data_IF_048334299236
#
_entry.id   IF_048334299236
#
_cell.length_a   1.000
_cell.length_b   1.000
_cell.length_c   1.000
_cell.angle_alpha   90.00
_cell.angle_beta   90.00
_cell.angle_gamma   90.00
#
_symmetry.space_group_name_H-M   'P 1'
#
loop_
_entity.id
_entity.type
_entity.pdbx_description
1 polymer ?
#
# COMPACT_ATOMS: atom_id res chain seq x y z
N UNK A 1 -0.17 -19.99 -46.36
CA UNK A 1 0.52 -19.40 -45.14
C UNK A 1 -0.41 -18.99 -44.19
N UNK A 2 -2.17 -18.80 -44.86
CA UNK A 2 -3.25 -18.25 -43.86
C UNK A 2 -3.74 -19.54 -42.87
N UNK A 3 -3.89 -20.53 -43.35
CA UNK A 3 -4.88 -21.66 -42.65
C UNK A 3 -4.04 -22.45 -41.36
N UNK A 4 -2.81 -21.59 -41.34
CA UNK A 4 -2.08 -22.44 -39.66
C UNK A 4 -2.15 -21.34 -38.81
N UNK A 5 -2.26 -20.16 -39.02
CA UNK A 5 -2.19 -19.12 -37.80
C UNK A 5 -3.38 -18.91 -37.13
N UNK A 6 -4.46 -19.08 -38.32
CA UNK A 6 -6.25 -19.48 -37.59
C UNK A 6 -6.65 -20.27 -36.78
N UNK A 7 -5.74 -21.90 -36.59
CA UNK A 7 -5.90 -22.93 -35.77
C UNK A 7 -5.05 -22.69 -34.53
N UNK A 8 -4.24 -22.00 -34.75
CA UNK A 8 -3.06 -21.77 -33.32
C UNK A 8 -4.12 -20.71 -32.44
N UNK A 9 -4.62 -19.83 -33.52
CA UNK A 9 -5.20 -18.74 -32.32
C UNK A 9 -6.46 -19.40 -31.49
N UNK A 10 -7.14 -20.05 -32.35
CA UNK A 10 -8.43 -20.77 -31.89
C UNK A 10 -7.99 -22.07 -30.78
N UNK A 11 -6.70 -22.54 -30.85
CA UNK A 11 -6.20 -23.70 -29.79
C UNK A 11 -6.16 -22.79 -28.54
N UNK A 12 -5.32 -21.92 -28.39
CA UNK A 12 -5.24 -20.72 -27.29
C UNK A 12 -5.94 -19.93 -26.66
N UNK A 13 -7.28 -19.88 -27.19
CA UNK A 13 -8.62 -19.02 -26.90
C UNK A 13 -9.40 -19.99 -26.10
N UNK A 14 -9.10 -21.44 -26.39
CA UNK A 14 -10.00 -22.50 -25.99
C UNK A 14 -9.14 -23.17 -24.58
N UNK A 15 -7.75 -23.21 -24.77
CA UNK A 15 -7.27 -23.58 -23.49
C UNK A 15 -7.50 -22.34 -22.43
N UNK A 16 -7.50 -21.20 -22.91
CA UNK A 16 -7.43 -20.29 -21.83
C UNK A 16 -8.98 -19.99 -21.23
N UNK A 17 -9.53 -20.11 -21.92
CA UNK A 17 -11.35 -20.11 -21.79
C UNK A 17 -11.79 -21.59 -20.71
N UNK A 18 -11.02 -23.05 -21.05
CA UNK A 18 -11.30 -23.79 -20.09
C UNK A 18 -10.17 -23.67 -18.83
N UNK A 19 -9.21 -23.12 -18.36
CA UNK A 19 -8.78 -22.83 -17.61
C UNK A 19 -9.19 -21.74 -16.36
N UNK A 20 -9.95 -20.56 -17.17
CA UNK A 20 -10.58 -19.72 -16.25
C UNK A 20 -11.98 -20.18 -15.90
N UNK A 21 -12.65 -21.55 -16.94
CA UNK A 21 -13.71 -22.06 -16.11
C UNK A 21 -13.67 -23.01 -14.77
N UNK A 22 -12.56 -23.65 -15.29
CA UNK A 22 -12.23 -24.83 -13.67
C UNK A 22 -11.38 -23.60 -12.45
N UNK A 23 -10.84 -22.07 -12.60
CA UNK A 23 -10.51 -21.48 -11.77
C UNK A 23 -12.10 -21.15 -11.04
N UNK A 24 -12.62 -20.95 -12.00
CA UNK A 24 -14.24 -20.48 -11.54
C UNK A 24 -15.29 -21.27 -10.51
N UNK A 25 -15.22 -22.35 -11.36
CA UNK A 25 -15.73 -23.53 -10.32
C UNK A 25 -14.90 -23.92 -8.95
N UNK A 26 -14.20 -24.08 -8.88
CA UNK A 26 -13.47 -23.96 -7.73
C UNK A 26 -13.25 -22.92 -6.62
N UNK A 27 -13.39 -21.89 -7.29
CA UNK A 27 -13.30 -20.60 -6.05
C UNK A 27 -14.81 -20.52 -5.57
N UNK A 28 -15.84 -21.38 -6.10
CA UNK A 28 -17.36 -21.01 -5.88
C UNK A 28 -17.39 -22.55 -5.18
N UNK A 29 -16.60 -23.48 -5.09
CA UNK A 29 -16.44 -24.38 -4.16
C UNK A 29 -15.76 -23.79 -2.44
N UNK A 30 -14.74 -23.42 -3.01
CA UNK A 30 -14.07 -22.87 -1.33
C UNK A 30 -14.79 -21.43 -0.95
N UNK A 31 -15.71 -20.74 -1.73
CA UNK A 31 -16.03 -19.56 -1.36
C UNK A 31 -16.59 -19.46 -0.05
N UNK A 32 -17.57 -20.39 0.46
CA UNK A 32 -18.05 -20.06 2.07
C UNK A 32 -16.85 -20.21 2.93
N UNK A 33 -16.14 -21.04 2.90
CA UNK A 33 -14.71 -21.09 3.66
C UNK A 33 -14.10 -20.04 3.86
N UNK A 34 -13.90 -19.71 2.68
CA UNK A 34 -13.05 -18.33 2.37
C UNK A 34 -13.56 -17.08 2.82
N UNK A 35 -14.76 -16.92 2.80
CA UNK A 35 -15.87 -16.08 3.95
C UNK A 35 -15.23 -16.49 5.03
N UNK A 36 -15.54 -17.39 5.93
CA UNK A 36 -14.91 -17.81 6.70
C UNK A 36 -14.16 -17.36 7.50
N UNK A 37 -12.42 -17.67 6.36
CA UNK A 37 -11.30 -16.80 6.76
C UNK A 37 -11.33 -15.86 6.81
N UNK A 38 -12.09 -14.77 6.08
CA UNK A 38 -12.13 -13.22 6.14
C UNK A 38 -13.01 -12.97 7.35
N UNK A 39 -14.47 -13.68 7.22
CA UNK A 39 -14.55 -12.93 9.08
C UNK A 39 -13.59 -12.87 10.18
N UNK A 40 -12.78 -14.00 9.91
CA UNK A 40 -12.19 -14.27 11.29
C UNK A 40 -10.80 -13.39 10.99
N UNK A 41 -10.17 -13.12 10.14
CA UNK A 41 -9.31 -12.19 10.07
C UNK A 41 -9.66 -10.47 10.52
N UNK A 42 -10.70 -10.14 10.08
CA UNK A 42 -11.66 -9.33 10.59
C UNK A 42 -12.08 -8.72 11.64
N UNK A 43 -12.45 -9.73 12.26
CA UNK A 43 -12.74 -9.94 13.89
C UNK A 43 -11.26 -9.59 14.39
N UNK A 44 -9.89 -10.15 14.28
CA UNK A 44 -9.10 -10.03 15.14
C UNK A 44 -8.09 -9.34 14.46
N UNK A 45 -8.15 -8.28 14.04
CA UNK A 45 -6.97 -7.54 13.44
C UNK A 45 -5.73 -6.88 14.52
N UNK A 46 -4.74 -6.70 13.83
CA UNK A 46 -3.26 -6.80 14.41
C UNK A 46 -3.00 -5.52 14.12
N UNK A 47 -2.24 -4.92 14.94
CA UNK A 47 -1.60 -2.97 14.35
C UNK A 47 0.04 -3.68 13.62
N UNK A 48 0.79 -2.23 13.27
CA UNK A 48 1.87 -2.73 12.71
C UNK A 48 2.78 -2.98 13.68
N UNK A 49 3.74 -3.77 13.28
CA UNK A 49 4.81 -4.50 14.46
C UNK A 49 4.01 -5.48 15.36
N UNK A 50 2.80 -5.65 15.42
CA UNK A 50 2.53 -6.85 16.61
C UNK A 50 1.02 -7.86 15.62
N UNK A 51 1.54 -8.26 14.40
CA UNK A 51 0.96 -8.97 13.59
C UNK A 51 1.15 -10.81 13.78
N UNK A 52 1.40 -11.09 14.90
CA UNK A 52 1.58 -12.27 15.56
C UNK A 52 1.18 -13.26 15.11
N UNK A 53 -0.20 -13.24 15.69
CA UNK A 53 -1.59 -14.25 15.57
C UNK A 53 -2.02 -14.36 13.73
N UNK A 54 -2.13 -12.74 13.29
CA UNK A 54 -2.21 -12.92 12.11
C UNK A 54 -1.32 -13.96 10.95
N UNK A 55 0.31 -13.66 10.87
CA UNK A 55 1.36 -14.31 10.72
C UNK A 55 1.20 -15.76 10.63
N UNK A 56 1.26 -16.06 12.08
CA UNK A 56 1.24 -17.69 12.46
C UNK A 56 -0.32 -18.28 11.97
N UNK A 57 -1.62 -17.75 11.61
CA UNK A 57 -2.43 -18.05 11.13
C UNK A 57 -2.22 -18.42 9.63
N UNK A 58 -1.85 -17.29 8.49
CA UNK A 58 -1.39 -17.44 7.26
C UNK A 58 -0.38 -18.73 7.20
N UNK A 59 0.58 -18.33 7.85
CA UNK A 59 1.38 -19.88 7.98
C UNK A 59 1.22 -21.24 8.38
N UNK A 60 0.32 -21.42 9.17
CA UNK A 60 -0.98 -22.78 9.24
C UNK A 60 -1.21 -23.35 8.18
N UNK A 61 -2.04 -22.02 7.21
CA UNK A 61 -2.65 -21.93 6.22
C UNK A 61 -1.86 -22.75 4.80
N UNK A 62 -0.80 -22.01 4.78
CA UNK A 62 0.22 -22.28 3.87
C UNK A 62 1.07 -23.87 4.00
N UNK A 63 1.45 -24.32 5.32
CA UNK A 63 1.60 -25.37 5.45
C UNK A 63 1.12 -26.43 5.41
N UNK A 64 -0.36 -26.74 5.33
CA UNK A 64 -1.60 -27.05 5.16
C UNK A 64 -1.55 -27.47 3.74
N UNK A 65 -1.22 -26.10 2.80
CA UNK A 65 -0.94 -26.99 1.73
C UNK A 65 0.41 -27.12 1.03
N UNK A 66 0.87 -27.44 1.61
CA UNK A 66 2.62 -28.40 1.33
C UNK A 66 3.43 -26.66 1.13
N UNK A 67 3.34 -25.66 1.57
CA UNK A 67 4.43 -24.57 1.61
C UNK A 67 5.52 -25.34 2.21
N UNK A 68 7.00 -24.83 1.74
CA UNK A 68 8.17 -24.37 2.32
C UNK A 68 7.76 -22.74 3.21
N UNK A 69 7.52 -22.94 4.55
CA UNK A 69 6.90 -21.90 5.29
C UNK A 69 8.31 -20.98 6.33
N UNK A 70 8.81 -20.09 6.34
CA UNK A 70 9.59 -19.64 6.79
C UNK A 70 8.79 -18.40 7.60
N UNK A 71 8.84 -18.27 8.90
CA UNK A 71 8.46 -16.76 9.76
C UNK A 71 9.30 -16.43 10.42
N UNK A 72 8.68 -15.01 10.33
CA UNK A 72 9.77 -14.31 10.99
C UNK A 72 10.77 -13.28 10.07
N UNK A 73 10.45 -13.32 8.96
CA UNK A 73 11.35 -12.51 8.09
C UNK A 73 11.22 -11.10 8.17
N UNK A 74 12.07 -10.53 8.52
CA UNK A 74 12.29 -8.82 7.85
C UNK A 74 13.31 -8.92 9.39
N UNK A 75 13.85 -7.86 9.18
CA UNK A 75 14.65 -6.83 9.73
C UNK A 75 14.89 -5.39 10.08
N UNK A 76 14.10 -4.97 11.22
CA UNK A 76 13.67 -3.77 11.49
C UNK A 76 15.06 -2.71 11.83
N UNK A 77 15.47 -1.49 11.55
CA UNK A 77 16.55 -0.90 12.13
C UNK A 77 16.30 -0.83 13.55
N UNK A 78 15.08 -0.81 14.60
CA UNK A 78 14.63 -0.92 15.59
C UNK A 78 15.21 -2.10 16.12
N UNK A 79 16.00 -2.60 16.90
CA UNK A 79 16.45 -4.10 17.42
C UNK A 79 15.42 -4.03 18.78
N UNK A 80 14.33 -3.66 19.11
CA UNK A 80 13.50 -3.85 20.07
C UNK A 80 12.10 -4.48 19.42
N UNK A 81 12.00 -4.08 18.08
CA UNK A 81 10.68 -5.04 17.11
C UNK A 81 11.15 -5.92 16.03
N UNK A 82 10.38 -7.07 16.17
CA UNK A 82 9.63 -7.76 15.65
C UNK A 82 9.29 -7.62 14.38
N UNK A 83 9.86 -8.35 13.28
CA UNK A 83 8.89 -8.77 12.29
C UNK A 83 8.25 -10.09 11.97
N UNK A 84 6.99 -10.10 11.68
CA UNK A 84 6.31 -11.03 11.58
C UNK A 84 5.54 -11.19 10.08
N UNK A 85 7.14 -11.46 9.56
CA UNK A 85 7.00 -10.88 8.01
C UNK A 85 6.95 -13.42 7.99
N UNK A 86 6.54 -12.99 6.44
CA UNK A 86 6.14 -14.88 6.62
C UNK A 86 6.63 -14.71 4.84
N UNK A 87 7.30 -16.22 4.81
CA UNK A 87 7.08 -16.68 3.24
C UNK A 87 7.32 -17.51 3.09
N UNK A 88 6.49 -18.12 1.98
CA UNK A 88 5.39 -19.78 1.79
C UNK A 88 6.09 -19.92 0.27
N UNK A 89 7.08 -21.18 0.07
CA UNK A 89 7.80 -21.24 -1.42
C UNK A 89 7.30 -23.04 -1.34
N UNK A 90 6.39 -22.99 -2.56
CA UNK A 90 6.00 -24.27 -3.05
C UNK A 90 6.55 -24.34 -4.66
N UNK A 91 7.62 -24.96 -4.97
CA UNK A 91 8.30 -25.28 -6.04
C UNK A 91 7.29 -26.96 -6.71
N UNK A 92 7.24 -26.46 -8.29
CA UNK A 92 6.97 -27.47 -9.20
C UNK A 92 7.15 -27.67 -10.43
N UNK A 93 8.10 -28.16 -10.64
CA UNK A 93 9.50 -28.24 -11.62
C UNK A 93 10.08 -27.05 -11.91
N UNK A 94 10.53 -26.85 -13.28
CA UNK A 94 11.22 -25.76 -13.94
C UNK A 94 10.22 -25.11 -14.38
N UNK A 95 10.62 -23.28 -14.47
CA UNK A 95 9.96 -22.36 -14.84
C UNK A 95 9.78 -21.25 -14.01
N UNK A 96 9.41 -19.94 -14.13
CA UNK A 96 9.63 -18.39 -13.69
C UNK A 96 8.84 -19.13 -12.24
N UNK A 97 9.60 -18.06 -11.26
CA UNK A 97 9.76 -17.61 -10.13
C UNK A 97 8.60 -16.49 -10.25
N UNK A 98 6.95 -16.58 -9.37
CA UNK A 98 6.79 -15.33 -9.47
C UNK A 98 5.77 -15.39 -8.05
N UNK A 99 6.31 -14.31 -7.15
CA UNK A 99 5.72 -13.54 -5.65
C UNK A 99 4.56 -13.28 -6.20
N UNK A 100 3.75 -13.26 -4.68
CA UNK A 100 2.09 -12.92 -4.87
C UNK A 100 2.59 -12.56 -3.12
N UNK A 101 2.45 -11.21 -3.08
CA UNK A 101 2.28 -10.35 -1.92
C UNK A 101 0.91 -10.40 -1.20
N UNK A 102 0.96 -10.17 0.15
CA UNK A 102 -0.27 -9.62 0.90
C UNK A 102 0.37 -8.82 2.47
N UNK A 103 -0.61 -7.99 2.29
CA UNK A 103 -0.02 -6.99 3.85
C UNK A 103 -0.75 -7.90 5.13
N UNK A 104 -0.31 -7.85 6.59
CA UNK A 104 -0.87 -8.25 7.29
C UNK A 104 -1.42 -7.74 8.45
N UNK A 105 -1.60 -6.08 8.48
CA UNK A 105 -1.27 -4.98 9.79
C UNK A 105 -2.48 -4.91 9.41
N UNK A 106 -2.61 -3.83 10.90
CA UNK A 106 -4.59 -3.27 11.01
C UNK A 106 -4.34 -1.96 11.00
N UNK A 107 -5.35 -1.10 11.50
CA UNK A 107 -4.71 0.13 11.98
C UNK A 107 -5.76 0.65 13.49
N UNK A 108 -5.21 1.56 13.75
CA UNK A 108 -5.74 2.12 15.29
C UNK A 108 -7.17 2.62 14.88
N UNK A 109 -8.03 2.20 14.65
CA UNK A 109 -8.93 2.95 13.99
C UNK A 109 -10.53 2.25 15.03
N UNK A 110 -11.29 2.73 15.49
CA UNK A 110 -12.43 2.01 16.13
C UNK A 110 -13.68 1.66 14.54
N UNK A 111 -14.07 0.44 14.84
CA UNK A 111 -15.12 -0.15 13.93
C UNK A 111 -16.30 0.13 14.24
N UNK A 112 -17.13 0.95 13.50
CA UNK A 112 -18.36 1.20 13.46
C UNK A 112 -19.37 0.97 12.12
N UNK A 113 -19.07 -0.11 11.28
CA UNK A 113 -19.31 -0.81 10.40
C UNK A 113 -21.03 -1.21 10.83
N UNK A 114 -21.23 -2.08 12.23
CA UNK A 114 -22.80 -2.39 12.43
C UNK A 114 -22.36 -3.68 11.79
N UNK A 115 -21.31 -4.29 11.50
CA UNK A 115 -21.23 -5.86 10.89
C UNK A 115 -21.08 -6.87 11.91
N UNK A 116 -21.90 -7.97 12.17
CA UNK A 116 -22.14 -9.32 12.98
C UNK A 116 -21.02 -9.40 13.28
N UNK A 117 -19.70 -9.52 12.79
CA UNK A 117 -18.21 -9.69 12.90
C UNK A 117 -17.49 -8.58 12.70
N UNK A 118 -17.77 -7.55 13.13
CA UNK A 118 -17.05 -6.34 13.40
C UNK A 118 -16.31 -6.43 14.65
N UNK A 119 -14.64 -5.90 14.47
CA UNK A 119 -13.76 -6.00 15.49
C UNK A 119 -14.08 -5.34 16.97
N UNK A 120 -13.90 -6.13 17.87
CA UNK A 120 -13.44 -5.57 18.81
C UNK A 120 -12.32 -5.38 19.46
N UNK A 121 -11.28 -5.59 18.89
CA UNK A 121 -9.97 -5.85 19.03
C UNK A 121 -9.16 -4.85 19.88
N UNK A 122 -8.72 -4.71 21.13
CA UNK A 122 -7.53 -3.91 21.74
C UNK A 122 -6.21 -3.82 21.53
N UNK A 123 -5.66 -3.34 21.32
CA UNK A 123 -4.17 -3.41 21.47
C UNK A 123 -3.85 -1.49 22.27
N UNK A 124 -2.50 -1.97 22.53
CA UNK A 124 -1.65 -1.07 22.90
C UNK A 124 -0.77 0.19 21.68
N UNK A 125 -0.60 0.85 21.29
CA UNK A 125 0.41 1.33 20.25
C UNK A 125 1.16 1.99 20.65
N UNK A 126 2.32 2.15 19.86
CA UNK A 126 3.63 2.51 20.11
C UNK A 126 3.97 3.75 21.10
N UNK A 127 2.79 5.01 21.60
CA UNK A 127 2.91 5.46 22.39
C UNK A 127 2.57 4.95 23.76
N UNK A 128 1.78 4.04 23.74
CA UNK A 128 1.23 3.43 25.44
C UNK A 128 -0.26 3.38 25.35
N UNK A 129 -0.93 4.30 24.35
CA UNK A 129 -2.42 4.03 24.66
C UNK A 129 -2.96 2.71 24.24
N UNK A 130 -4.04 2.56 25.01
CA UNK A 130 -4.83 1.35 24.55
C UNK A 130 -5.99 1.98 23.54
N UNK A 131 -5.91 1.77 22.07
CA UNK A 131 -6.76 1.67 21.07
C UNK A 131 -7.41 0.71 20.65
N UNK A 132 -8.71 0.81 19.73
CA UNK A 132 -9.62 -0.11 18.47
C UNK A 132 -8.93 -0.29 17.79
N UNK A 133 -8.63 -1.32 17.28
CA UNK A 133 -8.29 -2.11 15.88
C UNK A 133 -9.05 -2.19 14.86
N UNK A 134 -8.89 -2.07 13.50
CA UNK A 134 -9.61 -2.05 12.47
C UNK A 134 -8.98 -2.24 11.21
N UNK A 135 -9.26 -3.81 10.57
CA UNK A 135 -8.90 -3.69 9.12
C UNK A 135 -9.43 -2.70 8.13
N UNK A 136 -8.88 -1.20 8.60
CA UNK A 136 -9.70 0.10 7.71
C UNK A 136 -8.96 0.02 6.65
N UNK A 137 -8.08 -0.28 6.28
CA UNK A 137 -7.58 -0.67 4.85
C UNK A 137 -7.92 -1.74 3.97
N UNK A 138 -8.51 -2.95 4.53
CA UNK A 138 -9.10 -3.72 3.66
C UNK A 138 -8.13 -4.74 4.07
N UNK A 139 -6.95 -5.17 4.40
CA UNK A 139 -6.01 -6.33 4.38
C UNK A 139 -6.58 -7.87 4.53
N UNK A 140 -7.62 -7.53 5.36
CA UNK A 140 -8.17 -8.37 5.78
C UNK A 140 -8.77 -9.46 4.42
N UNK A 141 -9.52 -8.72 2.92
CA UNK A 141 -9.73 -9.29 1.99
C UNK A 141 -8.39 -9.75 1.34
N UNK A 142 -7.34 -8.77 0.88
CA UNK A 142 -6.45 -8.97 0.64
C UNK A 142 -5.56 -10.68 1.40
N UNK A 143 -5.63 -10.47 2.59
CA UNK A 143 -4.83 -11.91 2.98
C UNK A 143 -5.71 -12.69 2.59
N UNK A 144 -7.21 -13.14 3.07
CA UNK A 144 -7.98 -13.38 2.23
C UNK A 144 -8.30 -14.15 0.90
N UNK A 145 -7.51 -12.96 -0.11
CA UNK A 145 -7.81 -13.76 -1.61
C UNK A 145 -6.26 -14.08 -1.79
N UNK A 146 -5.43 -13.94 -1.08
CA UNK A 146 -4.28 -14.44 -1.10
C UNK A 146 -4.08 -16.36 -0.97
N UNK A 147 -4.63 -16.38 -0.12
CA UNK A 147 -4.95 -17.64 1.10
C UNK A 147 -5.72 -18.38 -0.32
N UNK A 148 -6.61 -17.70 -0.76
CA UNK A 148 -7.54 -18.62 -2.08
C UNK A 148 -6.88 -19.01 -3.29
N UNK A 149 -6.08 -17.89 -3.34
CA UNK A 149 -5.02 -17.91 -4.35
C UNK A 149 -3.89 -19.19 -4.13
N UNK A 150 -3.32 -19.55 -2.69
CA UNK A 150 -2.37 -20.09 -2.36
C UNK A 150 -3.53 -21.72 -2.34
N UNK A 151 -4.56 -21.86 -2.16
CA UNK A 151 -5.65 -22.65 -2.28
C UNK A 151 -5.88 -23.49 -3.90
N UNK A 152 -6.08 -22.48 -4.67
CA UNK A 152 -6.39 -23.16 -5.86
C UNK A 152 -5.02 -23.38 -7.10
N UNK A 153 -4.16 -22.58 -6.59
CA UNK A 153 -2.61 -23.15 -7.03
C UNK A 153 -2.02 -24.59 -6.61
N UNK A 154 -1.90 -24.63 -5.21
CA UNK A 154 -1.78 -26.08 -4.53
C UNK A 154 -2.53 -26.84 -5.11
N UNK A 155 -4.01 -26.83 -5.05
CA UNK A 155 -5.00 -27.92 -6.02
C UNK A 155 -4.67 -27.92 -7.64
N UNK A 156 -3.96 -27.16 -8.30
CA UNK A 156 -3.89 -27.10 -9.78
C UNK A 156 -2.45 -27.48 -10.22
N UNK A 157 -1.71 -28.01 -9.35
CA UNK A 157 -0.14 -28.19 -9.90
C UNK A 157 -0.01 -28.66 -11.18
N UNK A 158 -0.80 -29.51 -12.02
CA UNK A 158 -0.95 -30.32 -13.23
C UNK A 158 -1.09 -29.34 -14.29
N UNK A 159 -1.40 -27.66 -14.32
CA UNK A 159 -1.81 -26.50 -14.87
C UNK A 159 -0.57 -25.71 -14.66
N UNK A 160 0.49 -25.74 -14.18
CA UNK A 160 1.89 -24.67 -13.90
C UNK A 160 3.04 -25.60 -13.61
N UNK A 161 4.47 -24.29 -13.68
CA UNK A 161 5.00 -25.32 -13.58
C UNK A 161 6.42 -23.96 -13.23
N UNK A 162 6.99 -24.06 -12.31
CA UNK A 162 8.27 -23.53 -11.43
C UNK A 162 8.25 -22.90 -10.44
N UNK A 163 7.89 -21.88 -9.88
CA UNK A 163 8.06 -21.81 -7.93
C UNK A 163 7.16 -20.26 -7.55
N UNK A 164 6.55 -20.63 -6.93
CA UNK A 164 5.56 -19.75 -6.39
C UNK A 164 5.95 -19.73 -4.92
N UNK A 165 6.18 -18.09 -5.03
CA UNK A 165 6.87 -17.71 -3.48
C UNK A 165 5.79 -16.18 -3.00
N UNK A 166 4.79 -17.21 -2.05
CA UNK A 166 3.92 -16.57 -1.36
C UNK A 166 4.39 -15.63 -0.11
N UNK A 167 4.62 -14.08 -0.22
CA UNK A 167 4.98 -13.67 0.85
C UNK A 167 3.83 -13.01 1.55
N UNK A 168 3.99 -13.10 3.38
CA UNK A 168 2.98 -12.48 4.28
C UNK A 168 3.64 -10.75 4.51
N UNK A 169 3.28 -9.74 4.57
CA UNK A 169 4.27 -8.69 4.70
C UNK A 169 3.80 -7.66 5.68
N UNK A 170 4.88 -7.21 7.01
CA UNK A 170 4.10 -6.78 8.22
C UNK A 170 4.42 -5.58 8.08
N UNK A 171 3.84 -4.33 8.46
CA UNK A 171 3.55 -3.09 8.74
C UNK A 171 3.90 -2.48 7.70
N UNK A 172 2.71 -2.53 6.68
CA UNK A 172 2.54 -1.75 5.28
C UNK A 172 2.32 -0.20 5.60
N UNK A 173 1.43 -0.11 6.43
CA UNK A 173 0.70 1.58 7.30
C UNK A 173 2.04 1.97 7.77
N UNK A 174 3.17 1.27 8.11
CA UNK A 174 4.32 2.32 8.05
C UNK A 174 5.32 2.39 7.55
N UNK A 175 5.26 1.96 6.27
CA UNK A 175 5.86 2.17 4.97
C UNK A 175 7.40 1.38 5.30
N UNK A 176 7.16 0.00 5.86
CA UNK A 176 8.30 -0.15 6.73
C UNK A 176 8.93 -1.64 6.67
N UNK A 177 7.87 -2.27 5.93
CA UNK A 177 7.53 -3.78 6.03
C UNK A 177 8.58 -4.58 4.70
N UNK A 178 7.85 -3.98 3.85
CA UNK A 178 8.97 -4.65 2.71
C UNK A 178 10.05 -4.21 3.01
N UNK A 179 10.90 -2.63 3.15
CA UNK A 179 12.18 -2.48 3.53
C UNK A 179 13.09 -3.67 4.40
N UNK A 180 12.11 -3.95 5.81
CA UNK A 180 12.37 -4.97 6.71
C UNK A 180 12.81 -6.20 6.23
N UNK A 181 11.76 -6.93 5.54
CA UNK A 181 11.98 -7.93 4.67
C UNK A 181 12.82 -8.06 3.34
N UNK A 182 12.87 -7.01 2.89
CA UNK A 182 14.32 -6.98 1.97
C UNK A 182 16.07 -6.53 2.42
N UNK A 183 15.61 -5.91 3.78
CA UNK A 183 17.05 -6.22 4.21
C UNK A 183 17.25 -7.28 4.71
N UNK A 184 16.38 -8.27 5.32
CA UNK A 184 16.83 -9.35 5.82
C UNK A 184 17.22 -10.25 4.87
N UNK A 185 17.07 -10.13 3.34
CA UNK A 185 17.53 -10.78 2.41
C UNK A 185 16.44 -11.32 1.48
N UNK A 186 15.17 -11.34 1.65
CA UNK A 186 14.35 -11.90 0.72
C UNK A 186 14.96 -12.26 -0.41
N UNK A 187 15.66 -11.65 -1.26
CA UNK A 187 15.80 -12.04 -2.70
C UNK A 187 17.33 -13.06 -2.33
N UNK A 188 18.10 -13.11 -1.66
CA UNK A 188 18.50 -13.78 -1.13
C UNK A 188 18.74 -14.88 -0.80
N UNK A 189 17.94 -14.99 0.40
CA UNK A 189 17.71 -16.35 0.97
C UNK A 189 16.53 -17.74 0.27
N UNK A 190 15.22 -16.75 -0.40
CA UNK A 190 14.66 -17.39 -1.32
C UNK A 190 14.55 -16.99 -2.66
N UNK A 191 14.06 -17.41 -3.11
CA UNK A 191 13.95 -17.50 -5.00
C UNK A 191 13.81 -15.96 -5.26
N UNK A 192 14.66 -15.84 -6.07
CA UNK A 192 14.67 -14.20 -6.40
C UNK A 192 13.23 -14.66 -7.25
N UNK A 193 12.59 -13.34 -7.25
CA UNK A 193 11.05 -13.67 -8.32
C UNK A 193 11.30 -13.00 -9.78
N UNK A 194 11.22 -13.40 -10.69
CA UNK A 194 10.71 -12.74 -12.61
C UNK A 194 9.62 -12.08 -12.32
N UNK A 195 8.73 -12.26 -11.52
CA UNK A 195 7.37 -11.36 -11.70
C UNK A 195 7.11 -11.25 -10.07
N UNK A 196 6.54 -9.90 -9.56
CA UNK A 196 5.80 -9.74 -8.46
C UNK A 196 4.30 -8.99 -8.86
N UNK A 197 3.89 -9.59 -7.80
CA UNK A 197 1.87 -9.68 -7.82
C UNK A 197 1.34 -9.21 -6.45
N UNK A 198 0.60 -8.49 -6.51
CA UNK A 198 -0.29 -7.80 -5.20
C UNK A 198 -1.41 -7.15 -5.64
N UNK A 199 -2.56 -7.28 -5.10
CA UNK A 199 -3.91 -6.62 -4.62
C UNK A 199 -3.99 -5.52 -3.53
N UNK A 200 -5.05 -4.53 -3.79
CA UNK A 200 -5.36 -3.83 -2.88
C UNK A 200 -6.88 -3.27 -3.19
N UNK A 201 -7.84 -3.51 -1.87
CA UNK A 201 -8.67 -3.26 -2.08
C UNK A 201 -9.34 -1.52 -2.28
N UNK A 202 -9.93 -1.27 -3.19
CA UNK A 202 -10.24 0.00 -3.62
C UNK A 202 -11.97 0.26 -3.19
N UNK A 203 -11.85 1.48 -2.22
CA UNK A 203 -12.98 1.79 -1.95
C UNK A 203 -14.12 2.65 -2.74
N UNK A 204 -13.88 3.26 -3.70
CA UNK A 204 -14.32 4.01 -4.98
C UNK A 204 -14.53 2.66 -6.29
N UNK A 205 -14.51 1.53 -6.12
CA UNK A 205 -14.44 0.20 -6.98
C UNK A 205 -16.09 -0.84 -6.56
N UNK A 206 -17.02 -0.96 -7.47
CA UNK A 206 -17.66 -2.10 -7.09
C UNK A 206 -17.40 -3.45 -6.53
N UNK A 207 -17.82 -3.99 -6.44
CA UNK A 207 -17.10 -5.44 -5.63
C UNK A 207 -17.67 -6.20 -6.99
N UNK A 208 -16.78 -7.29 -7.74
CA UNK A 208 -16.80 -7.89 -8.79
C UNK A 208 -15.94 -7.04 -10.02
N UNK A 209 -15.02 -5.73 -9.34
CA UNK A 209 -14.60 -5.42 -10.39
C UNK A 209 -13.38 -5.50 -9.92
N UNK A 210 -12.79 -5.45 -11.45
CA UNK A 210 -10.73 -4.85 -11.36
C UNK A 210 -10.60 -3.88 -11.63
N UNK A 211 -9.50 -2.86 -10.84
CA UNK A 211 -8.62 -1.63 -11.55
C UNK A 211 -7.93 -2.04 -12.02
N UNK A 212 -6.52 -2.00 -12.95
CA UNK A 212 -5.65 -1.90 -13.34
C UNK A 212 -4.95 0.33 -13.78
N UNK A 213 -4.09 0.14 -13.61
CA UNK A 213 -2.74 1.08 -14.15
C UNK A 213 -1.82 0.99 -14.46
N UNK A 214 -1.22 1.10 -15.72
CA UNK A 214 0.15 0.89 -15.92
C UNK A 214 0.94 2.23 -15.57
N UNK A 215 2.04 2.02 -15.28
CA UNK A 215 3.26 3.07 -14.75
C UNK A 215 2.80 3.25 -13.50
N UNK A 216 2.59 4.87 -13.03
CA UNK A 216 2.57 5.07 -11.81
C UNK A 216 1.39 5.02 -10.96
N UNK A 217 1.14 4.07 -10.21
CA UNK A 217 -0.10 3.89 -9.35
C UNK A 217 -0.32 4.27 -8.11
N UNK A 218 0.63 4.71 -7.30
CA UNK A 218 0.43 5.22 -6.46
C UNK A 218 1.71 5.93 -5.89
N UNK A 219 1.78 6.83 -4.96
CA UNK A 219 2.62 7.72 -5.25
C UNK A 219 4.02 7.42 -3.77
N UNK A 220 4.89 8.44 -3.81
CA UNK A 220 6.15 7.96 -3.21
C UNK A 220 5.52 9.22 -1.95
N UNK A 221 5.56 8.89 -0.74
CA UNK A 221 5.70 9.24 0.34
C UNK A 221 7.12 9.47 1.32
N UNK A 222 7.24 10.68 1.38
CA UNK A 222 8.29 11.62 2.32
C UNK A 222 7.45 12.17 3.53
N UNK A 223 7.92 12.20 5.04
CA UNK A 223 7.74 12.68 5.75
C UNK A 223 9.04 14.07 6.36
N UNK A 224 8.56 15.06 6.50
CA UNK A 224 9.68 16.08 6.56
C UNK A 224 9.48 16.76 7.90
N UNK A 225 10.36 16.94 8.84
CA UNK A 225 10.04 17.75 9.74
C UNK A 225 10.84 19.08 9.73
N UNK A 226 10.15 20.89 10.20
CA UNK A 226 10.92 21.33 10.06
C UNK A 226 10.65 22.21 11.61
N UNK A 227 12.18 22.26 12.70
CA UNK A 227 12.49 23.06 13.68
C UNK A 227 12.45 24.53 13.53
N UNK A 228 11.75 25.19 13.52
CA UNK A 228 12.45 27.19 13.38
C UNK A 228 12.78 27.28 14.45
N UNK A 229 14.15 27.55 14.79
CA UNK A 229 14.54 28.37 16.63
C UNK A 229 14.64 29.20 16.00
N UNK A 230 14.31 30.24 16.81
CA UNK A 230 13.46 31.18 17.48
C UNK A 230 14.54 32.02 18.62
N UNK A 231 14.63 33.32 18.73
CA UNK A 231 14.58 33.62 20.74
C UNK A 231 13.36 34.50 20.98
N UNK A 232 13.20 33.36 21.70
CA UNK A 232 11.91 33.65 22.69
C UNK A 232 12.08 35.05 23.41
N UNK A 233 10.77 36.03 23.94
CA UNK A 233 10.94 36.56 24.81
C UNK A 233 9.45 37.26 24.94
N UNK A 234 9.65 38.46 25.49
CA UNK A 234 8.14 39.33 26.21
C UNK A 234 7.48 39.43 25.12
N UNK A 235 5.87 39.51 24.64
CA UNK A 235 5.25 39.63 23.58
C UNK A 235 4.68 40.96 23.32
N UNK A 236 5.53 41.85 24.48
CA UNK A 236 5.05 43.01 24.30
C UNK A 236 6.11 43.64 23.56
N UNK A 237 7.73 43.17 23.68
CA UNK A 237 8.50 43.67 23.74
C UNK A 237 9.44 42.63 22.15
N UNK A 238 8.59 42.91 20.92
CA UNK A 238 8.91 41.85 19.98
C UNK A 238 10.00 42.22 19.30
N UNK A 239 10.73 43.76 18.95
CA UNK A 239 11.89 43.77 18.45
C UNK A 239 13.25 43.22 19.02
N UNK A 240 13.33 42.71 20.53
CA UNK A 240 14.25 42.40 21.35
C UNK A 240 14.14 40.68 21.16
N UNK A 241 13.36 40.31 20.03
CA UNK A 241 13.53 38.84 20.23
C UNK A 241 13.33 38.41 18.52
N UNK A 242 13.64 37.12 18.52
CA UNK A 242 13.36 36.43 16.61
C UNK A 242 12.05 35.54 17.11
N UNK A 243 11.12 36.33 16.58
CA UNK A 243 9.71 35.35 16.71
C UNK A 243 10.03 34.38 15.57
N UNK A 244 9.62 33.11 16.08
CA UNK A 244 9.80 31.52 15.26
C UNK A 244 8.15 31.62 14.78
N UNK A 245 7.52 31.84 15.34
CA UNK A 245 5.89 31.71 15.16
C UNK A 245 5.88 32.51 14.01
N UNK A 246 6.11 34.10 13.57
CA UNK A 246 5.94 34.88 12.20
C UNK A 246 6.86 34.02 11.22
N UNK A 247 8.35 33.60 11.37
CA UNK A 247 8.63 32.70 10.74
C UNK A 247 8.35 31.21 10.06
N UNK A 248 7.56 30.94 10.86
CA UNK A 248 6.82 29.78 10.67
C UNK A 248 5.59 29.77 9.65
N UNK A 249 5.07 30.79 10.13
CA UNK A 249 3.58 31.10 9.37
C UNK A 249 4.35 31.33 7.90
N UNK A 250 5.16 32.51 8.12
CA UNK A 250 6.13 32.79 6.38
C UNK A 250 6.75 31.59 5.53
N UNK A 251 6.94 30.54 6.52
CA UNK A 251 7.68 29.11 6.15
C UNK A 251 6.64 28.22 5.38
N UNK A 252 5.35 28.42 5.78
CA UNK A 252 4.02 27.59 5.51
C UNK A 252 3.35 28.48 4.34
N UNK A 253 3.37 29.46 4.57
CA UNK A 253 2.74 29.65 2.96
C UNK A 253 3.86 30.30 1.56
N UNK A 254 5.25 30.21 1.86
CA UNK A 254 6.56 29.93 1.11
C UNK A 254 6.43 28.59 0.61
N UNK A 255 6.37 27.28 1.21
CA UNK A 255 6.03 26.13 0.83
C UNK A 255 5.08 25.85 -0.23
N UNK A 256 3.80 26.93 -0.16
CA UNK A 256 2.51 26.29 -1.28
C UNK A 256 3.24 26.93 -2.62
N UNK A 257 3.82 27.52 -2.76
CA UNK A 257 4.41 27.78 -3.47
C UNK A 257 5.13 27.15 -4.66
N UNK A 258 6.06 25.89 -3.85
CA UNK A 258 6.63 25.04 -4.65
C UNK A 258 5.98 24.14 -5.41
N UNK A 259 4.48 23.94 -5.16
CA UNK A 259 3.92 23.05 -5.95
C UNK A 259 3.08 24.24 -6.88
N UNK A 260 2.65 25.15 -6.57
CA UNK A 260 2.00 26.22 -7.79
C UNK A 260 2.95 26.97 -8.67
N UNK A 261 4.28 27.22 -8.68
CA UNK A 261 5.30 27.59 -9.36
C UNK A 261 6.66 27.12 -9.42
N UNK A 262 6.39 26.17 -9.33
CA UNK A 262 8.14 24.94 -9.56
C UNK A 262 8.02 24.01 -10.42
N UNK A 263 6.70 23.36 -9.66
CA UNK A 263 6.09 21.98 -10.66
C UNK A 263 5.48 22.30 -11.57
N UNK A 264 5.83 21.51 -12.89
CA UNK A 264 4.77 21.54 -13.86
C UNK A 264 3.64 21.19 -13.59
N UNK A 265 2.70 21.61 -13.75
CA UNK A 265 1.36 21.63 -13.86
C UNK A 265 0.80 19.67 -14.48
N UNK A 266 1.66 19.45 -15.23
CA UNK A 266 1.18 17.89 -15.44
C UNK A 266 1.70 16.72 -14.61
N UNK A 267 2.85 17.36 -13.60
CA UNK A 267 3.48 16.07 -12.92
C UNK A 267 2.40 16.54 -11.11
N UNK A 268 1.64 15.51 -11.25
CA UNK A 268 1.07 15.54 -10.14
C UNK A 268 1.77 15.39 -8.45
N UNK A 269 2.08 16.64 -7.86
CA UNK A 269 2.59 16.62 -6.15
C UNK A 269 1.72 17.50 -5.21
N UNK A 270 2.16 17.18 -4.06
CA UNK A 270 1.59 17.75 -2.69
C UNK A 270 2.71 17.69 -1.69
N UNK A 271 2.70 18.82 -1.13
CA UNK A 271 3.17 19.10 -0.21
C UNK A 271 2.07 19.90 1.44
N UNK A 272 1.73 19.27 1.77
CA UNK A 272 1.05 19.90 3.12
C UNK A 272 1.88 19.85 4.86
N UNK A 273 1.82 20.95 5.08
CA UNK A 273 2.41 20.99 6.53
C UNK A 273 1.20 20.54 7.23
N UNK A 274 0.93 19.60 7.75
CA UNK A 274 -0.11 18.43 8.79
C UNK A 274 -0.24 18.68 9.85
N UNK A 275 1.00 19.70 10.35
CA UNK A 275 1.27 19.95 11.69
C UNK A 275 1.81 21.24 12.33
N UNK A 276 1.83 21.74 12.76
CA UNK A 276 2.25 23.06 13.93
C UNK A 276 2.52 23.08 15.29
N UNK A 277 3.12 23.40 15.73
CA UNK A 277 3.28 23.34 17.50
C UNK A 277 4.55 24.42 18.01
N UNK A 278 4.09 25.40 19.06
CA UNK A 278 5.09 26.23 19.35
C UNK A 278 4.00 27.04 20.02
N UNK A 279 4.67 28.21 21.07
CA UNK A 279 4.17 28.58 21.95
C UNK A 279 3.24 28.02 22.99
N UNK A 280 3.33 28.57 24.42
CA UNK A 280 2.21 27.99 25.15
C UNK A 280 1.35 29.33 26.30
N UNK A 281 1.34 30.46 26.13
CA UNK A 281 0.86 31.60 26.51
C UNK A 281 0.70 33.02 25.59
N UNK A 282 -0.20 33.79 25.22
CA UNK A 282 -0.27 34.45 24.33
C UNK A 282 0.36 35.61 24.35
N UNK A 283 1.18 36.16 25.52
CA UNK A 283 2.18 36.94 25.94
C UNK A 283 3.64 36.77 25.85
N UNK A 284 3.74 35.31 25.33
CA UNK A 284 5.27 34.82 25.45
C UNK A 284 5.69 34.70 23.70
N UNK A 285 6.24 35.05 23.59
CA UNK A 285 7.22 34.65 22.21
C UNK A 285 7.80 33.46 22.59
N UNK A 286 7.96 32.14 22.00
CA UNK A 286 8.56 30.93 21.71
C UNK A 286 9.93 30.65 21.84
N UNK A 287 10.90 29.78 21.76
CA UNK A 287 11.88 29.59 21.60
C UNK A 287 12.19 28.87 20.07
N UNK A 288 11.30 28.04 19.98
CA UNK A 288 10.94 27.21 18.55
C UNK A 288 9.88 26.90 18.25
N UNK A 289 9.67 26.47 16.97
CA UNK A 289 8.33 25.98 16.49
C UNK A 289 8.46 25.17 15.88
N UNK A 290 7.72 23.76 15.84
CA UNK A 290 7.87 22.75 15.06
C UNK A 290 6.59 22.55 13.57
N UNK A 291 7.61 22.34 12.78
CA UNK A 291 6.64 21.89 11.42
C UNK A 291 6.48 20.20 11.15
N UNK A 292 5.57 19.58 11.02
CA UNK A 292 5.49 18.57 10.43
C UNK A 292 4.48 18.77 8.92
N UNK A 293 5.67 17.94 7.50
CA UNK A 293 4.99 18.17 6.42
C UNK A 293 5.05 16.17 6.13
N UNK A 294 4.03 16.49 4.88
CA UNK A 294 4.03 15.27 4.31
C UNK A 294 3.74 15.72 2.48
N UNK A 295 4.65 14.71 2.17
CA UNK A 295 5.29 15.51 0.79
C UNK A 295 5.04 13.95 0.13
N UNK A 296 4.31 14.27 -1.66
CA UNK A 296 3.80 13.31 -2.27
C UNK A 296 4.39 13.64 -3.79
N UNK A 297 4.53 12.89 -4.50
CA UNK A 297 5.21 12.81 -5.74
C UNK A 297 5.03 11.53 -6.58
N UNK A 298 5.34 11.35 -8.11
CA UNK A 298 5.46 10.03 -8.53
C UNK A 298 7.14 9.73 -8.76
N UNK A 299 7.35 10.75 -9.60
CA UNK A 299 8.78 10.99 -10.08
C UNK A 299 9.88 10.95 -9.36
N UNK A 300 11.10 10.16 -9.19
CA UNK A 300 12.03 10.67 -8.41
C UNK A 300 13.10 11.89 -8.87
N UNK A 301 12.73 12.48 -10.10
CA UNK A 301 13.21 14.46 -10.27
C UNK A 301 12.10 14.93 -9.54
N UNK A 302 11.41 14.68 -9.73
CA UNK A 302 9.96 15.57 -8.59
C UNK A 302 9.76 15.43 -7.46
N UNK A 303 10.45 14.42 -7.10
CA UNK A 303 10.74 14.70 -5.13
C UNK A 303 11.58 15.29 -4.80
N UNK A 304 12.82 15.27 -5.57
CA UNK A 304 14.12 15.67 -5.51
C UNK A 304 14.09 17.40 -5.85
N UNK A 305 13.13 17.58 -6.58
CA UNK A 305 13.46 18.67 -6.36
C UNK A 305 12.50 19.56 -5.46
N UNK A 306 11.33 18.53 -4.72
CA UNK A 306 10.50 19.14 -3.75
C UNK A 306 11.09 19.31 -2.84
N UNK A 307 11.90 18.31 -2.19
CA UNK A 307 13.23 18.46 -0.78
C UNK A 307 13.73 19.51 -0.83
N UNK A 308 14.25 19.65 -1.76
CA UNK A 308 15.20 20.57 -2.31
C UNK A 308 15.07 22.36 -2.09
N UNK A 309 13.63 21.82 -2.61
CA UNK A 309 12.63 23.55 -2.54
C UNK A 309 12.65 23.94 -0.75
N UNK A 310 12.07 22.49 -0.58
CA UNK A 310 11.50 22.85 0.94
C UNK A 310 12.58 23.24 1.84
N UNK A 311 13.74 23.13 1.72
CA UNK A 311 15.17 23.06 2.36
C UNK A 311 15.80 24.94 1.93
N UNK A 312 15.78 24.91 0.47
CA UNK A 312 15.82 26.11 -0.05
C UNK A 312 15.34 27.72 0.78
N UNK A 313 13.80 27.00 0.11
CA UNK A 313 13.20 28.08 0.94
C UNK A 313 12.86 28.53 2.16
N UNK A 314 12.92 27.33 3.07
CA UNK A 314 12.96 27.66 4.58
C UNK A 314 14.05 28.57 5.02
N UNK A 315 15.20 28.03 4.15
CA UNK A 315 16.45 28.28 4.61
C UNK A 315 16.59 30.16 4.25
N UNK A 316 15.96 30.74 3.12
CA UNK A 316 16.19 31.78 2.44
C UNK A 316 15.22 33.02 3.18
N UNK A 317 14.33 32.18 3.81
CA UNK A 317 12.76 33.11 4.05
C UNK A 317 13.38 33.49 5.47
N UNK A 318 14.46 32.51 6.66
CA UNK A 318 15.27 32.95 7.39
C UNK A 318 15.98 33.64 7.74
N UNK A 319 16.85 33.65 6.38
CA UNK A 319 17.78 34.98 5.82
C UNK A 319 17.07 36.26 5.96
N UNK A 320 16.29 36.59 4.93
CA UNK A 320 15.27 37.21 4.75
C UNK A 320 15.15 37.91 5.69
N UNK A 321 14.31 37.83 6.72
CA UNK A 321 13.74 37.72 8.25
C UNK A 321 14.72 38.07 9.03
N UNK A 322 16.24 38.36 8.96
CA UNK A 322 17.58 38.53 9.34
C UNK A 322 17.78 37.48 10.23
N UNK A 323 17.44 36.42 10.62
CA UNK A 323 17.54 35.42 11.77
C UNK A 323 19.48 34.65 11.55
N UNK A 324 20.07 34.72 12.76
CA UNK A 324 21.16 34.76 12.88
C UNK A 324 21.62 33.36 12.01
N UNK A 325 22.62 33.18 11.68
CA UNK A 325 22.73 31.37 11.29
C UNK A 325 23.15 30.49 11.88
N UNK A 326 23.17 31.09 13.76
CA UNK A 326 23.23 30.10 14.53
C UNK A 326 21.64 29.89 14.91
N UNK A 327 20.94 30.07 14.56
CA UNK A 327 19.61 30.17 14.53
C UNK A 327 18.92 29.37 13.26
N UNK A 328 19.78 29.31 12.10
CA UNK A 328 19.03 28.81 11.01
C UNK A 328 17.98 27.38 11.58
N UNK A 329 17.23 27.37 10.05
CA UNK A 329 16.02 26.43 10.62
C UNK A 329 17.01 24.88 10.60
N UNK A 330 16.19 23.75 11.10
CA UNK A 330 16.34 22.52 10.83
C UNK A 330 15.63 21.89 10.01
N UNK A 331 15.92 21.49 8.64
CA UNK A 331 15.24 20.82 7.69
C UNK A 331 15.92 19.26 8.19
N UNK A 332 14.55 18.38 8.07
CA UNK A 332 14.94 16.57 8.38
C UNK A 332 13.66 16.01 7.57
N UNK A 333 14.93 15.15 6.44
CA UNK A 333 13.80 14.13 5.98
C UNK A 333 13.88 12.79 6.62
N UNK A 334 13.08 12.14 6.85
CA UNK A 334 12.78 10.62 7.52
C UNK A 334 12.86 10.22 6.22
N UNK A 335 14.38 9.46 6.33
CA UNK A 335 14.54 8.09 5.23
C UNK A 335 14.09 7.14 5.82
N UNK A 336 13.98 6.62 6.84
CA UNK A 336 12.97 5.14 6.98
C UNK A 336 11.62 5.69 7.16
N UNK A 337 11.20 6.72 6.89
CA UNK A 337 9.80 6.87 6.49
C UNK A 337 9.00 7.03 5.08
N UNK A 338 10.69 7.05 4.04
CA UNK A 338 10.26 7.31 3.14
C UNK A 338 9.45 5.89 2.34
N UNK A 339 8.62 5.93 1.44
CA UNK A 339 8.16 4.86 0.73
C UNK A 339 8.32 5.52 -1.17
N UNK A 340 8.48 4.35 -1.55
CA UNK A 340 8.98 5.33 -3.31
C UNK A 340 7.55 4.90 -3.66
N UNK A 341 7.21 5.45 -5.23
CA UNK A 341 6.44 5.44 -5.70
C UNK A 341 6.01 4.28 -6.59
N UNK A 342 4.70 3.10 -5.96
CA UNK A 342 4.47 2.00 -6.79
C UNK A 342 4.49 2.24 -8.00
N UNK A 343 5.18 1.55 -8.83
CA UNK A 343 5.07 1.67 -10.36
C UNK A 343 4.59 0.52 -11.06
N UNK A 344 3.50 0.27 -11.82
CA UNK A 344 3.36 -0.84 -12.30
C UNK A 344 4.22 -1.13 -14.01
N UNK A 345 4.75 -2.20 -14.17
CA UNK A 345 5.23 -2.40 -15.28
C UNK A 345 4.48 -2.66 -16.23
N UNK A 346 4.00 -1.62 -17.73
CA UNK A 346 3.55 -1.42 -18.34
C UNK A 346 3.20 -2.51 -19.29
N UNK A 347 4.45 -4.08 -19.51
CA UNK A 347 4.03 -4.71 -20.20
C UNK A 347 3.45 -5.91 -19.74
N UNK A 348 3.71 -6.12 -18.48
CA UNK A 348 3.28 -6.60 -17.26
C UNK A 348 1.86 -6.59 -17.35
N UNK A 349 1.66 -5.34 -16.84
CA UNK A 349 -0.08 -4.39 -16.66
C UNK A 349 -0.59 -5.14 -17.69
N UNK A 350 -0.39 -4.87 -18.62
CA UNK A 350 -1.00 -5.13 -20.11
C UNK A 350 -1.67 -6.75 -20.58
N UNK A 351 -0.39 -7.48 -20.34
CA UNK A 351 -0.36 -9.12 -20.06
C UNK A 351 -1.43 -9.65 -19.30
N UNK A 352 -1.97 -9.11 -18.05
CA UNK A 352 -2.91 -9.31 -16.76
C UNK A 352 -4.07 -8.61 -17.20
N UNK A 353 -4.14 -7.48 -17.61
CA UNK A 353 -5.78 -6.87 -18.26
C UNK A 353 -6.43 -8.00 -19.39
N UNK A 354 -5.69 -8.57 -20.00
CA UNK A 354 -6.08 -9.43 -21.37
C UNK A 354 -6.26 -10.94 -20.35
N UNK A 355 -5.49 -10.97 -19.27
CA UNK A 355 -5.64 -12.58 -18.35
C UNK A 355 -6.90 -11.97 -17.73
N UNK A 356 -7.33 -11.18 -16.89
CA UNK A 356 -8.09 -10.77 -16.13
C UNK A 356 -9.59 -10.03 -17.08
N UNK A 357 -9.64 -9.70 -18.06
CA UNK A 357 -10.72 -9.99 -19.01
C UNK A 357 -11.02 -11.09 -19.77
N UNK A 358 -10.05 -12.19 -19.52
CA UNK A 358 -10.25 -13.46 -20.46
C UNK A 358 -11.14 -14.25 -19.03
N UNK A 359 -11.00 -13.85 -17.73
CA UNK A 359 -10.98 -14.56 -16.31
C UNK A 359 -12.41 -14.11 -16.22
N UNK A 360 -12.49 -12.91 -16.14
CA UNK A 360 -13.87 -12.21 -15.42
C UNK A 360 -14.59 -11.55 -16.44
N UNK A 361 -14.71 -11.53 -17.81
CA UNK A 361 -15.41 -10.61 -18.88
C UNK A 361 -14.41 -8.96 -18.61
N UNK A 362 -14.62 -8.62 -20.07
CA UNK A 362 -14.02 -7.64 -20.18
C UNK A 362 -14.78 -5.86 -19.47
N UNK A 363 -16.28 -6.00 -19.36
CA UNK A 363 -16.83 -5.03 -18.79
C UNK A 363 -16.44 -5.03 -17.01
N UNK A 364 -15.94 -5.98 -16.78
CA UNK A 364 -15.75 -5.90 -15.12
C UNK A 364 -13.99 -5.82 -14.67
N UNK A 365 -13.18 -5.31 -16.03
CA UNK A 365 -11.72 -4.85 -16.00
C UNK A 365 -11.48 -3.46 -16.50
N UNK A 366 -11.00 -2.34 -15.63
CA UNK A 366 -11.09 -1.13 -15.79
C UNK A 366 -10.13 -0.28 -15.50
N UNK A 367 -9.47 0.59 -16.29
CA UNK A 367 -8.49 1.63 -15.85
C UNK A 367 -9.14 2.38 -15.41
N UNK A 368 -8.00 2.69 -14.16
CA UNK A 368 -8.26 3.79 -12.83
C UNK A 368 -6.74 4.45 -12.93
N UNK A 369 -7.07 5.75 -12.44
CA UNK A 369 -6.26 6.89 -12.51
C UNK A 369 -5.81 6.69 -10.79
N UNK A 370 -4.08 6.99 -11.25
CA UNK A 370 -3.40 6.45 -10.16
C UNK A 370 -3.48 7.56 -8.62
N UNK A 371 -3.32 7.05 -7.79
CA UNK A 371 -3.61 7.73 -6.50
C UNK A 371 -2.37 8.64 -5.24
N UNK A 372 -2.47 9.64 -4.60
CA UNK A 372 -1.54 10.03 -3.71
C UNK A 372 -1.11 9.28 -2.25
N UNK A 373 -1.93 8.09 -2.43
CA UNK A 373 -1.82 7.03 -1.24
C UNK A 373 -0.26 6.86 -1.84
N UNK A 374 0.35 6.14 -0.09
CA UNK A 374 1.31 5.52 -0.58
C UNK A 374 1.19 4.19 -0.20
N UNK A 375 2.52 3.01 -0.83
CA UNK A 375 2.39 1.63 -0.41
C UNK A 375 3.42 1.18 -0.96
N UNK A 376 3.95 0.75 0.18
CA UNK A 376 5.68 0.12 0.13
C UNK A 376 5.66 -0.84 -0.80
N UNK A 377 4.44 -2.04 -1.33
CA UNK A 377 5.16 -2.93 -2.23
C UNK A 377 6.04 -2.64 -3.19
N UNK A 378 5.94 -1.31 -3.94
CA UNK A 378 7.24 -0.67 -4.80
C UNK A 378 7.95 -0.92 -4.42
N UNK A 379 8.28 -1.11 -3.42
CA UNK A 379 9.90 -1.55 -3.14
C UNK A 379 10.29 -2.67 -3.60
N UNK A 380 9.18 -3.69 -3.86
CA UNK A 380 9.84 -5.38 -4.73
C UNK A 380 10.71 -5.56 -6.13
N UNK A 381 9.70 -4.26 -6.60
CA UNK A 381 10.67 -4.11 -7.91
C UNK A 381 12.50 -3.77 -7.84
N UNK A 382 12.41 -3.27 -7.09
CA UNK A 382 14.04 -2.75 -6.65
C UNK A 382 14.22 -1.73 -7.39
N UNK A 383 15.60 -0.87 -7.03
CA UNK A 383 16.03 0.28 -7.78
C UNK A 383 16.37 0.00 -9.37
N UNK A 384 15.82 0.93 -10.21
CA UNK A 384 16.05 0.65 -11.62
C UNK A 384 15.18 -0.39 -12.07
N UNK A 385 14.10 -0.74 -10.97
CA UNK A 385 12.67 -1.48 -11.70
C UNK A 385 12.82 -2.76 -12.33
N UNK A 386 14.20 -3.53 -11.88
CA UNK A 386 15.06 -4.73 -12.32
C UNK A 386 13.89 -5.95 -12.07
N UNK A 387 12.77 -6.13 -11.55
CA UNK A 387 11.99 -6.89 -11.06
C UNK A 387 10.25 -6.50 -12.10
N UNK A 388 9.46 -6.71 -13.12
CA UNK A 388 8.67 -6.51 -13.57
C UNK A 388 7.56 -6.74 -12.07
N UNK A 389 6.54 -5.73 -11.67
CA UNK A 389 5.60 -5.83 -10.66
C UNK A 389 4.19 -5.14 -11.06
N UNK A 390 3.72 -5.61 -10.96
CA UNK A 390 1.88 -4.85 -10.58
C UNK A 390 1.10 -5.41 -9.25
N UNK A 391 0.38 -4.21 -9.16
CA UNK A 391 -0.52 -4.15 -8.31
C UNK A 391 -1.62 -3.39 -8.91
N UNK A 392 -2.50 -4.34 -8.94
CA UNK A 392 -4.37 -3.75 -8.78
C UNK A 392 -5.13 -4.04 -8.20
N UNK A 393 -6.21 -2.94 -8.82
CA UNK A 393 -7.28 -2.57 -7.38
C UNK A 393 -8.08 -3.35 -7.26
N UNK A 394 -9.19 -4.56 -6.52
CA UNK A 394 -9.93 -5.03 -5.82
C UNK A 394 -11.15 -4.31 -5.64
N UNK A 395 -12.36 -4.48 -6.77
CA UNK A 395 -13.25 -3.56 -5.97
C UNK A 395 -13.75 -4.43 -4.83
N UNK A 396 -14.32 -3.67 -3.89
CA UNK A 396 -14.49 -3.64 -2.61
C UNK A 396 -16.03 -3.02 -1.86
N UNK A 397 -16.68 -2.16 -2.83
CA UNK A 397 -17.89 -1.17 -2.58
C UNK A 397 -18.91 -2.11 -2.67
N UNK A 398 -20.03 -1.92 -1.97
CA UNK A 398 -21.17 -2.98 -2.78
C UNK A 398 -21.83 -1.92 -3.44
N UNK A 399 -22.36 -2.20 -4.89
CA UNK A 399 -22.91 -1.75 -5.39
C UNK A 399 -23.92 -0.86 -5.47
N UNK A 400 -24.84 -1.28 -4.65
CA UNK A 400 -26.22 -0.31 -4.09
C UNK A 400 -25.39 1.11 -3.10
N UNK A 401 -24.35 0.68 -2.28
CA UNK A 401 -23.62 2.07 -1.92
C UNK A 401 -23.70 3.13 -3.07
N UNK A 402 -22.98 2.58 -4.30
CA UNK A 402 -22.44 3.12 -5.12
C UNK A 402 -23.69 3.99 -5.65
N UNK A 403 -24.86 3.65 -6.33
CA UNK A 403 -25.82 3.67 -6.84
C UNK A 403 -26.37 5.02 -5.82
N UNK A 404 -26.68 4.46 -4.85
CA UNK A 404 -27.06 5.46 -3.20
C UNK A 404 -25.93 6.84 -3.81
N UNK A 405 -24.69 6.89 -3.71
CA UNK A 405 -23.36 7.84 -3.88
C UNK A 405 -23.88 8.92 -5.14
N UNK A 406 -23.93 8.36 -6.23
CA UNK A 406 -24.18 8.61 -7.41
C UNK A 406 -25.64 9.39 -7.55
N UNK A 407 -26.61 8.88 -6.67
CA UNK A 407 -28.17 9.73 -6.82
C UNK A 407 -28.19 10.42 -5.71
N UNK A 408 -27.80 10.03 -4.52
CA UNK A 408 -27.91 11.33 -3.48
C UNK A 408 -26.70 12.43 -3.36
N UNK A 409 -25.31 12.11 -3.31
CA UNK A 409 -24.11 12.62 -3.28
C UNK A 409 -23.73 12.50 -1.97
N UNK A 410 -24.83 11.18 -1.47
CA UNK A 410 -23.71 10.54 0.18
C UNK A 410 -21.87 9.83 0.00
N UNK A 411 -21.44 10.19 1.15
CA UNK A 411 -20.05 10.22 0.75
C UNK A 411 -20.14 8.46 0.66
N UNK A 412 -19.17 7.63 0.13
CA UNK A 412 -18.75 6.64 0.25
C UNK A 412 -17.55 6.36 1.59
N UNK A 413 -17.77 5.39 2.24
CA UNK A 413 -17.01 4.86 3.49
C UNK A 413 -15.55 4.60 2.69
N UNK A 414 -14.57 6.23 3.12
CA UNK A 414 -12.71 5.99 2.14
C UNK A 414 -12.34 4.82 3.16
N UNK A 415 -10.91 4.28 2.28
CA UNK A 415 -10.31 3.54 3.55
C UNK A 415 -9.65 4.55 4.52
N UNK A 416 -9.31 3.66 5.58
CA UNK A 416 -9.61 4.15 6.92
C UNK A 416 -10.22 4.88 7.62
N UNK A 417 -11.43 4.95 7.32
CA UNK A 417 -12.55 4.78 7.96
C UNK A 417 -13.39 4.12 8.59
N UNK A 418 -13.94 4.68 10.11
CA UNK A 418 -14.28 3.24 10.88
C UNK A 418 -15.50 2.97 9.96
N UNK A 419 -15.95 3.30 9.15
CA UNK A 419 -17.38 2.44 8.25
C UNK A 419 -16.47 1.47 7.19
N UNK A 420 -15.62 1.57 6.79
CA UNK A 420 -14.82 1.24 5.55
C UNK A 420 -15.16 -0.22 5.71
N UNK A 421 -15.60 -1.46 4.94
CA UNK A 421 -16.08 -2.87 5.07
C UNK A 421 -15.86 -3.19 3.70
N UNK A 422 -15.44 -4.00 2.94
CA UNK A 422 -15.27 -4.94 1.67
C UNK A 422 -16.44 -5.48 1.73
N UNK A 423 -17.09 -5.44 0.50
CA UNK A 423 -18.63 -6.72 0.85
C UNK A 423 -17.47 -8.29 -0.02
N UNK A 424 -17.70 -9.28 1.24
CA UNK A 424 -16.63 -9.81 1.30
C UNK A 424 -17.10 -10.90 0.24
N UNK A 425 -18.16 -11.67 -0.43
CA UNK A 425 -18.06 -12.74 -1.02
C UNK A 425 -17.94 -12.22 -2.87
N UNK A 426 -18.41 -11.32 -3.42
CA UNK A 426 -17.91 -10.35 -4.90
C UNK A 426 -16.28 -9.87 -4.66
N UNK A 427 -15.75 -9.71 -3.58
CA UNK A 427 -14.54 -9.34 -3.78
C UNK A 427 -13.61 -10.52 -3.49
N UNK A 428 -13.71 -10.86 -3.01
CA UNK A 428 -12.92 -11.85 -2.26
C UNK A 428 -13.06 -13.29 -3.55
N UNK A 429 -14.03 -13.71 -4.02
CA UNK A 429 -14.63 -14.48 -5.59
C UNK A 429 -13.64 -13.93 -6.78
N UNK A 430 -13.53 -12.29 -6.46
CA UNK A 430 -13.08 -11.43 -7.63
C UNK A 430 -11.37 -11.49 -7.64
N UNK A 431 -11.07 -11.20 -5.98
CA UNK A 431 -9.60 -11.34 -5.63
C UNK A 431 -8.47 -12.58 -6.09
N UNK A 432 -9.63 -13.76 -5.92
CA UNK A 432 -9.17 -15.23 -6.15
C UNK A 432 -8.63 -15.83 -7.36
N UNK A 433 -10.19 -15.40 -8.31
CA UNK A 433 -10.17 -15.81 -9.92
C UNK A 433 -8.95 -14.75 -10.24
N UNK A 434 -8.44 -13.79 -10.30
CA UNK A 434 -8.15 -12.59 -10.98
C UNK A 434 -6.29 -13.22 -10.25
N UNK A 435 -5.88 -13.10 -9.24
CA UNK A 435 -4.52 -13.28 -8.73
C UNK A 435 -4.57 -14.91 -9.23
N UNK A 436 -5.34 -15.94 -9.45
CA UNK A 436 -4.80 -17.28 -9.86
C UNK A 436 -4.20 -17.33 -11.58
N UNK A 437 -5.79 -16.56 -11.90
CA UNK A 437 -5.42 -16.31 -13.33
C UNK A 437 -3.96 -15.66 -13.86
N UNK A 438 -3.42 -15.09 -13.06
CA UNK A 438 -2.72 -14.04 -13.41
C UNK A 438 -1.46 -15.25 -13.16
N UNK A 439 -1.15 -15.77 -12.16
CA UNK A 439 -0.15 -16.71 -11.97
C UNK A 439 -0.10 -17.48 -12.71
N UNK A 440 -1.10 -18.20 -12.82
CA UNK A 440 -1.01 -19.46 -14.05
C UNK A 440 -1.06 -19.28 -15.32
N UNK A 441 -1.23 -18.03 -15.78
CA UNK A 441 -0.87 -17.19 -17.12
C UNK A 441 0.64 -16.98 -17.12
N UNK A 442 1.05 -16.60 -15.96
CA UNK A 442 2.69 -16.58 -15.93
C UNK A 442 3.54 -17.64 -15.97
N UNK A 443 2.91 -18.91 -15.34
CA UNK A 443 3.40 -19.94 -14.94
C UNK A 443 3.48 -20.89 -15.80
N UNK A 444 2.64 -20.89 -17.18
CA UNK A 444 2.43 -21.76 -18.50
C UNK A 444 3.77 -22.51 -18.81
#
# INVERSE_FOLDING_TARGET
>A
MLKKTRILSCVFLATAYGYSQAVENRVKEELPELVTIYKHLHAHPELSYYEKETAAYLAGELRSLGFAVTEQVGLYNDPEKVSYGLVGVLQNGEGPTVMVRTDLDALPVEEKTGLPYASQAMAVNENGEQVRVMHACGHDVHMTSFLGTARMLAAMKDSWRGTLVMIGQPAEERGAGARAMLADGLFTRFPKPDYVLALHAAATLPAGKIGHRPEYALANVDSVDITIRGAGGHGAWPHTTKDPIVLASQVVLGLQTIVSRQISPLDPAVVTVGSIHGGTKHNVIPDEVHLQLTVRSYKPEVRKHILDSIRQMTLGIAEAAGFPKERSPIVQVDEEEYTPATYNDPELNQRLVETFRAALGAENVVQVEPVMGGEDFGRYSLEGREIPSVIFWLGAVNPALLDEHQQTGTPLPSLHSSQFAPLPEPAIRTGVIAMTSAVLDLMK
#
